data_IF_667168096005
#
_entry.id   IF_667168096005
#
_cell.length_a   1.000
_cell.length_b   1.000
_cell.length_c   1.000
_cell.angle_alpha   90.00
_cell.angle_beta   90.00
_cell.angle_gamma   90.00
#
_symmetry.space_group_name_H-M   'P 1'
#
loop_
_entity.id
_entity.type
_entity.pdbx_description
1 polymer ?
#
# COMPACT_ATOMS: atom_id res chain seq x y z
N UNK A 1 14.71 15.45 3.92
CA UNK A 1 14.75 14.54 5.62
C UNK A 1 16.30 13.91 5.96
N UNK A 2 16.70 14.34 7.15
CA UNK A 2 17.56 13.32 8.00
C UNK A 2 17.16 12.01 7.68
N UNK A 3 18.10 10.92 8.35
CA UNK A 3 17.82 9.48 8.28
C UNK A 3 16.75 9.65 9.20
N UNK A 4 15.25 8.99 9.08
CA UNK A 4 14.54 8.84 10.29
C UNK A 4 14.23 7.12 10.46
N UNK A 5 14.40 6.88 11.69
CA UNK A 5 13.93 5.40 11.56
C UNK A 5 12.95 5.05 12.62
N UNK A 6 11.81 4.54 11.72
CA UNK A 6 11.24 4.51 12.52
C UNK A 6 10.87 2.88 13.01
N UNK A 7 10.56 2.31 14.29
CA UNK A 7 10.47 1.48 14.75
C UNK A 7 10.18 1.21 16.90
N UNK A 8 9.31 0.22 17.12
CA UNK A 8 9.53 0.03 18.63
C UNK A 8 8.35 1.72 18.93
N UNK A 9 9.07 1.84 20.05
CA UNK A 9 7.72 2.48 21.25
C UNK A 9 7.64 4.24 20.62
N UNK A 10 8.26 4.25 19.29
CA UNK A 10 8.47 5.77 19.05
C UNK A 10 7.51 6.73 18.81
N UNK A 11 5.88 5.83 18.61
CA UNK A 11 4.88 6.41 18.72
C UNK A 11 3.69 6.59 19.69
N UNK A 12 4.15 5.58 20.88
CA UNK A 12 2.83 4.85 21.99
C UNK A 12 2.43 5.81 22.56
N UNK A 13 2.77 7.35 22.51
CA UNK A 13 1.86 8.47 22.77
C UNK A 13 1.13 8.79 21.38
N UNK A 14 1.21 8.63 20.28
CA UNK A 14 0.40 9.50 19.56
C UNK A 14 -0.79 8.28 19.01
N UNK A 15 -1.20 8.26 19.95
CA UNK A 15 -2.91 7.24 20.00
C UNK A 15 -3.98 7.79 19.42
N UNK A 16 -3.53 9.24 19.44
CA UNK A 16 -4.85 10.24 18.67
C UNK A 16 -4.71 10.70 17.19
N UNK A 17 -3.99 10.38 16.73
CA UNK A 17 -2.98 10.71 15.21
C UNK A 17 -3.86 10.19 14.20
N UNK A 18 -4.33 10.57 13.63
CA UNK A 18 -5.35 10.65 12.49
C UNK A 18 -4.70 10.50 11.00
N UNK A 19 -3.86 11.51 10.69
CA UNK A 19 -2.86 12.02 10.11
C UNK A 19 -1.05 11.92 9.72
N UNK A 20 -0.91 11.19 9.20
CA UNK A 20 1.03 11.21 9.08
C UNK A 20 0.98 10.89 7.49
N UNK A 21 2.28 12.23 7.40
CA UNK A 21 3.03 12.19 5.78
C UNK A 21 4.36 11.97 6.25
N UNK A 22 4.95 11.40 5.43
CA UNK A 22 6.49 11.11 5.72
C UNK A 22 6.69 11.19 4.53
N UNK A 23 5.99 11.76 3.12
CA UNK A 23 6.25 11.93 1.29
C UNK A 23 7.69 12.70 1.67
N UNK A 24 8.74 12.35 0.69
CA UNK A 24 9.91 12.75 0.75
C UNK A 24 10.92 12.47 1.56
N UNK A 25 10.43 11.76 2.79
CA UNK A 25 11.22 11.27 3.54
C UNK A 25 12.63 10.20 2.89
N UNK A 26 13.38 10.35 1.43
CA UNK A 26 14.03 9.41 1.27
C UNK A 26 15.37 8.69 1.73
N UNK A 27 15.50 9.14 3.29
CA UNK A 27 16.09 7.99 4.32
C UNK A 27 15.04 7.50 5.05
N UNK A 28 13.86 7.35 5.33
CA UNK A 28 13.23 6.44 6.01
C UNK A 28 13.19 5.17 5.74
N UNK A 29 13.72 4.38 7.32
CA UNK A 29 13.59 2.68 7.52
C UNK A 29 12.68 3.06 8.54
N UNK A 30 11.78 1.53 7.84
CA UNK A 30 10.65 1.04 8.68
C UNK A 30 11.01 -0.02 9.24
N UNK A 31 10.75 -0.41 10.48
CA UNK A 31 11.47 -1.53 11.34
C UNK A 31 9.91 -2.11 11.44
N UNK A 32 9.70 -3.54 11.32
CA UNK A 32 8.45 -4.14 11.72
C UNK A 32 7.63 -3.54 13.09
N UNK A 33 6.33 -3.73 12.79
CA UNK A 33 5.41 -3.06 13.60
C UNK A 33 5.56 -1.47 14.22
N UNK A 34 6.14 -0.61 13.35
CA UNK A 34 6.91 0.84 13.75
C UNK A 34 5.58 1.62 13.69
N UNK A 35 4.64 1.40 13.12
CA UNK A 35 2.81 1.85 13.43
C UNK A 35 2.16 1.14 13.66
N UNK A 36 2.07 -0.20 14.80
CA UNK A 36 1.26 -0.92 15.54
C UNK A 36 0.71 0.05 16.17
N UNK A 37 1.14 0.69 17.15
CA UNK A 37 0.36 1.82 18.31
C UNK A 37 -0.79 3.04 17.79
N UNK A 38 -0.48 2.93 16.54
CA UNK A 38 -1.07 4.40 15.29
C UNK A 38 -2.74 4.07 15.72
N UNK A 39 -3.14 3.45 16.04
CA UNK A 39 -4.28 2.74 16.17
C UNK A 39 -5.93 3.79 15.54
N UNK A 40 -5.88 5.05 16.27
CA UNK A 40 -6.28 5.98 14.90
C UNK A 40 -6.10 6.50 13.87
N UNK A 41 -5.04 6.39 13.16
CA UNK A 41 -4.59 6.30 12.18
C UNK A 41 -5.36 6.29 10.59
N UNK A 42 -5.80 7.40 9.97
CA UNK A 42 -6.37 6.96 8.91
C UNK A 42 -6.01 7.28 7.60
N UNK A 43 -5.18 8.09 7.68
CA UNK A 43 -4.26 8.87 6.31
C UNK A 43 -2.71 8.64 6.61
N UNK A 44 -1.85 7.69 5.85
CA UNK A 44 -0.55 7.36 5.55
C UNK A 44 -0.06 7.55 4.24
N UNK A 45 1.15 8.91 4.56
CA UNK A 45 2.08 8.75 2.89
C UNK A 45 3.04 8.99 2.81
N UNK A 46 3.73 7.95 1.91
CA UNK A 46 4.99 8.26 1.55
C UNK A 46 5.45 8.07 0.38
N UNK A 47 4.90 9.18 -0.20
CA UNK A 47 5.25 9.69 -1.67
C UNK A 47 6.41 9.99 -1.63
N UNK A 48 7.04 9.66 -2.69
CA UNK A 48 8.48 9.89 -3.28
C UNK A 48 9.76 9.32 -2.27
N UNK A 49 9.63 8.44 -1.24
CA UNK A 49 10.28 7.72 -0.24
C UNK A 49 11.18 6.72 -0.87
N UNK A 50 12.30 7.75 -1.90
CA UNK A 50 12.61 6.75 -2.92
C UNK A 50 13.68 5.44 -2.12
N UNK A 51 14.21 6.12 -1.39
CA UNK A 51 14.50 4.45 -0.31
C UNK A 51 14.30 3.71 0.37
N UNK A 52 12.65 3.76 0.55
CA UNK A 52 11.48 2.74 1.09
C UNK A 52 12.03 1.66 0.45
N UNK A 53 11.81 0.39 0.70
CA UNK A 53 12.58 -1.32 0.44
C UNK A 53 11.16 -1.75 0.80
N UNK A 54 10.58 -1.96 1.55
CA UNK A 54 9.56 -2.88 1.99
C UNK A 54 8.58 -2.17 3.27
N UNK A 55 7.71 -2.62 3.31
CA UNK A 55 6.40 -2.36 4.37
C UNK A 55 6.07 -3.90 4.68
N UNK A 56 6.42 -4.33 5.13
CA UNK A 56 6.15 -6.13 6.30
C UNK A 56 5.86 -5.74 7.12
N UNK A 57 4.63 -6.67 7.73
CA UNK A 57 4.06 -6.42 8.59
C UNK A 57 3.70 -5.27 9.39
N UNK A 58 3.95 -4.12 8.89
CA UNK A 58 3.79 -2.51 9.26
C UNK A 58 2.55 -2.12 9.33
N UNK A 59 1.75 -2.70 9.02
CA UNK A 59 -0.12 -2.22 9.36
C UNK A 59 -0.32 -3.13 9.79
N UNK A 60 0.29 -3.99 10.77
CA UNK A 60 -0.39 -4.71 11.85
C UNK A 60 -0.88 -4.05 12.86
N UNK A 61 -2.91 -3.81 12.85
CA UNK A 61 -3.45 -3.42 13.84
C UNK A 61 -3.87 -1.60 13.32
N UNK A 62 -3.73 -1.38 12.42
CA UNK A 62 -4.15 -0.43 11.50
C UNK A 62 -5.46 -0.39 11.10
N UNK A 63 -6.43 -0.43 12.11
CA UNK A 63 -7.55 -1.39 11.47
C UNK A 63 -8.66 0.03 10.92
N UNK A 64 -7.88 1.42 11.53
CA UNK A 64 -8.64 2.47 11.11
C UNK A 64 -8.08 3.24 10.05
N UNK A 65 -7.57 2.17 9.50
CA UNK A 65 -5.90 3.69 7.81
C UNK A 65 -7.74 3.03 7.19
N UNK A 66 -7.82 4.54 6.60
CA UNK A 66 -8.35 4.43 5.33
C UNK A 66 -7.69 5.37 4.00
N UNK A 67 -6.95 5.70 3.85
CA UNK A 67 -6.20 6.05 2.59
C UNK A 67 -4.34 5.82 2.73
N UNK A 68 -3.70 4.77 2.00
CA UNK A 68 -2.54 4.85 1.85
C UNK A 68 -1.78 5.17 0.82
N UNK A 69 -0.87 5.68 0.63
CA UNK A 69 -0.20 6.15 -0.76
C UNK A 69 1.47 6.25 -0.32
N UNK A 70 2.11 5.56 -1.17
CA UNK A 70 3.21 5.04 -1.70
C UNK A 70 4.08 5.39 -3.41
N UNK A 71 3.11 6.43 -3.99
CA UNK A 71 3.64 6.93 -4.65
C UNK A 71 5.20 7.41 -5.15
N UNK A 72 5.72 6.76 -6.24
CA UNK A 72 7.04 7.27 -6.65
C UNK A 72 8.09 6.43 -5.78
N UNK A 73 7.71 5.46 -4.84
CA UNK A 73 8.41 4.84 -3.99
C UNK A 73 9.51 3.48 -5.33
N UNK A 74 10.31 4.55 -5.47
CA UNK A 74 10.57 3.44 -6.59
C UNK A 74 11.59 2.11 -6.13
N UNK A 75 12.41 2.16 -5.06
CA UNK A 75 12.65 0.82 -4.59
C UNK A 75 11.71 0.10 -3.69
N UNK A 76 11.08 0.64 -3.77
CA UNK A 76 9.50 -0.45 -2.64
C UNK A 76 9.70 -1.80 -3.80
N UNK A 77 9.27 -2.79 -3.04
CA UNK A 77 9.03 -4.37 -3.38
C UNK A 77 7.68 -4.37 -2.17
N UNK A 78 7.01 -5.13 -3.58
CA UNK A 78 6.03 -5.74 -1.88
C UNK A 78 6.50 -7.36 -1.67
N UNK A 79 6.66 -7.57 -0.76
CA UNK A 79 6.86 -9.13 -0.02
C UNK A 79 5.94 -9.31 1.47
N UNK A 80 5.74 -10.49 0.80
CA UNK A 80 4.39 -11.18 1.66
C UNK A 80 3.62 -10.77 1.69
N UNK A 81 2.66 -11.69 2.26
CA UNK A 81 1.10 -11.25 1.85
C UNK A 81 0.37 -9.75 2.59
N UNK A 82 -0.42 -8.97 1.98
CA UNK A 82 -0.91 -7.72 2.37
C UNK A 82 -1.78 -7.97 3.79
N UNK A 83 -1.80 -7.15 4.63
CA UNK A 83 -2.20 -7.43 6.07
C UNK A 83 -3.68 -7.81 5.85
N UNK A 84 -4.07 -8.86 7.01
CA UNK A 84 -5.76 -9.00 6.99
C UNK A 84 -6.61 -8.12 7.97
N UNK A 85 -6.09 -6.96 8.08
CA UNK A 85 -6.20 -6.05 9.21
C UNK A 85 -6.43 -4.11 8.56
N UNK A 86 -6.30 -4.63 7.23
CA UNK A 86 -6.45 -3.25 6.12
C UNK A 86 -8.02 -3.41 6.30
N UNK A 87 -8.79 -3.46 7.06
CA UNK A 87 -10.21 -3.98 6.38
C UNK A 87 -10.55 -2.36 6.26
N UNK A 88 -10.41 -1.00 6.58
CA UNK A 88 -10.85 -0.02 6.43
C UNK A 88 -10.69 0.99 4.95
N UNK A 89 -9.52 0.41 4.73
CA UNK A 89 -8.26 0.74 3.72
C UNK A 89 -9.59 1.34 2.09
N UNK A 90 -9.53 2.10 2.22
CA UNK A 90 -10.53 3.00 1.09
C UNK A 90 -9.82 2.94 -0.36
N UNK A 91 -8.61 3.81 -0.18
CA UNK A 91 -7.57 4.33 -0.89
C UNK A 91 -6.22 3.48 -0.52
N UNK A 92 -5.94 3.14 -1.58
CA UNK A 92 -4.47 2.20 -1.91
C UNK A 92 -3.74 2.42 -3.25
N UNK A 93 -2.75 3.29 -3.38
CA UNK A 93 -2.04 3.92 -4.24
C UNK A 93 -0.68 3.90 -4.85
N UNK A 94 0.44 2.84 -5.59
CA UNK A 94 1.53 2.17 -5.70
C UNK A 94 1.96 2.45 -6.94
N UNK A 95 1.32 3.84 -7.56
CA UNK A 95 1.61 4.46 -8.95
C UNK A 95 3.32 4.59 -8.87
N UNK A 96 3.74 4.51 -10.12
CA UNK A 96 5.64 4.63 -10.26
C UNK A 96 6.41 4.03 -9.14
N UNK A 97 6.12 3.08 -8.27
CA UNK A 97 6.58 1.62 -7.88
C UNK A 97 7.52 0.67 -8.85
N UNK A 98 8.00 1.22 -9.54
CA UNK A 98 8.65 0.41 -10.89
C UNK A 98 8.87 -0.88 -10.26
N UNK A 99 10.06 -1.28 -8.80
CA UNK A 99 10.36 -2.57 -8.41
C UNK A 99 9.33 -3.63 -8.03
N UNK A 100 7.83 -3.00 -7.72
CA UNK A 100 6.91 -4.19 -7.88
C UNK A 100 6.45 -5.16 -9.36
N UNK A 101 7.43 -5.83 -9.03
CA UNK A 101 7.22 -6.59 -10.00
C UNK A 101 5.63 -7.89 -9.72
N UNK A 102 5.85 -8.35 -8.66
CA UNK A 102 4.38 -9.08 -8.62
C UNK A 102 3.65 -8.58 -7.39
N UNK A 103 2.39 -8.53 -7.74
CA UNK A 103 1.41 -7.95 -6.40
C UNK A 103 0.51 -9.65 -5.70
N UNK A 104 0.92 -9.81 -4.63
CA UNK A 104 0.20 -11.24 -4.14
C UNK A 104 -0.67 -10.57 -2.85
N UNK A 105 -1.92 -10.57 -2.78
CA UNK A 105 -3.26 -10.25 -2.03
C UNK A 105 -4.15 -11.78 -1.51
N UNK A 106 -4.10 -12.40 -2.16
CA UNK A 106 -4.84 -13.51 -1.87
C UNK A 106 -5.57 -13.64 -0.65
N UNK A 107 -4.99 -13.47 0.47
CA UNK A 107 -5.33 -13.46 1.71
C UNK A 107 -5.98 -12.31 2.36
N UNK A 108 -5.58 -11.11 1.50
CA UNK A 108 -6.08 -10.13 2.02
C UNK A 108 -7.51 -9.59 2.16
N UNK A 109 -8.17 -9.16 3.23
CA UNK A 109 -9.60 -8.48 3.63
C UNK A 109 -9.44 -7.28 3.22
N UNK A 110 -9.49 -7.14 1.62
CA UNK A 110 -9.26 -5.41 1.33
C UNK A 110 -11.21 -5.16 1.07
N UNK A 111 -11.92 -5.79 1.80
CA UNK A 111 -13.89 -5.70 1.57
C UNK A 111 -13.98 -3.80 1.16
N UNK A 112 -13.57 -2.96 1.75
CA UNK A 112 -14.00 -1.85 1.76
C UNK A 112 -13.11 -0.66 0.89
N UNK A 113 -12.16 -1.59 0.07
CA UNK A 113 -11.60 -0.78 -0.95
C UNK A 113 -11.95 -0.33 -1.84
N UNK A 114 -11.85 1.02 -2.41
CA UNK A 114 -12.66 1.86 -3.37
C UNK A 114 -11.82 1.98 -4.80
N UNK A 115 -10.80 2.64 -4.36
CA UNK A 115 -9.75 2.86 -5.49
C UNK A 115 -8.23 2.47 -5.13
N UNK A 116 -7.80 1.87 -6.32
CA UNK A 116 -6.52 1.05 -6.21
C UNK A 116 -5.65 1.40 -7.32
N UNK A 117 -4.90 2.35 -7.54
CA UNK A 117 -3.54 2.62 -8.59
C UNK A 117 -2.28 1.74 -8.56
N UNK A 118 -2.25 1.56 -10.12
CA UNK A 118 -0.72 0.76 -9.75
C UNK A 118 0.04 1.64 -10.94
N UNK A 119 -0.42 2.87 -11.32
CA UNK A 119 0.10 3.01 -12.70
C UNK A 119 1.66 3.49 -12.50
N UNK A 120 2.35 3.16 -14.56
CA UNK A 120 3.54 3.31 -14.48
C UNK A 120 3.96 2.45 -13.34
N UNK A 121 3.68 1.44 -12.95
CA UNK A 121 4.59 0.21 -12.13
C UNK A 121 5.22 -0.90 -13.79
N UNK A 122 6.07 -0.18 -14.64
CA UNK A 122 6.59 -0.63 -15.73
C UNK A 122 7.17 -2.22 -15.07
N UNK A 123 7.59 -2.56 -14.15
CA UNK A 123 8.09 -3.90 -14.24
C UNK A 123 7.03 -5.11 -13.51
N UNK A 124 5.77 -4.29 -13.17
CA UNK A 124 4.85 -5.22 -12.67
C UNK A 124 4.78 -6.05 -13.93
N UNK A 125 4.64 -7.59 -13.36
CA UNK A 125 4.45 -8.75 -14.62
C UNK A 125 3.44 -9.10 -13.90
N UNK A 126 2.99 -9.43 -12.83
CA UNK A 126 1.90 -11.02 -12.49
C UNK A 126 0.91 -10.19 -11.37
N UNK A 127 0.08 -10.82 -11.40
CA UNK A 127 -0.77 -9.89 -9.82
C UNK A 127 -1.45 -11.43 -10.05
N UNK A 128 -1.73 -11.85 -8.46
CA UNK A 128 -1.94 -12.73 -7.15
C UNK A 128 -3.12 -12.27 -6.40
N UNK A 129 -4.16 -11.55 -6.93
CA UNK A 129 -4.97 -11.12 -6.05
C UNK A 129 -6.54 -12.02 -6.51
N UNK A 130 -7.29 -12.34 -5.21
CA UNK A 130 -8.69 -12.91 -5.28
C UNK A 130 -9.44 -11.12 -5.20
N UNK A 131 -10.18 -10.88 -6.03
CA UNK A 131 -10.85 -9.94 -6.25
C UNK A 131 -12.46 -10.09 -5.35
N UNK A 132 -12.83 -10.93 -5.41
CA UNK A 132 -14.26 -11.59 -5.07
C UNK A 132 -14.15 -10.82 -4.01
N UNK A 133 -13.85 -10.54 -2.91
CA UNK A 133 -13.91 -9.58 -1.29
C UNK A 133 -13.72 -8.10 -1.88
N UNK A 134 -13.35 -7.50 -2.58
CA UNK A 134 -13.20 -6.15 -2.77
C UNK A 134 -14.57 -5.51 -3.61
N UNK A 135 -15.78 -6.15 -2.98
CA UNK A 135 -16.69 -5.58 -3.25
C UNK A 135 -17.54 -4.22 -3.74
N UNK A 136 -16.58 -3.10 -3.11
CA UNK A 136 -16.64 -1.77 -3.23
C UNK A 136 -15.81 -1.37 -4.12
N UNK A 137 -15.08 -1.83 -5.02
CA UNK A 137 -13.92 -1.33 -5.90
C UNK A 137 -14.65 -0.97 -6.82
N UNK A 138 -14.69 0.87 -6.92
CA UNK A 138 -14.64 1.94 -7.92
C UNK A 138 -13.97 1.63 -8.72
N UNK A 139 -12.64 1.79 -8.62
CA UNK A 139 -11.12 2.06 -9.67
C UNK A 139 -10.04 1.25 -9.24
N UNK A 140 -9.65 0.44 -10.39
CA UNK A 140 -8.61 -0.55 -10.38
C UNK A 140 -7.87 -0.09 -11.77
N UNK A 141 -6.73 0.73 -11.45
CA UNK A 141 -5.81 1.09 -12.81
C UNK A 141 -4.33 0.73 -12.90
N UNK A 142 -4.26 0.31 -14.45
CA UNK A 142 -2.95 -0.18 -14.29
C UNK A 142 -2.37 0.37 -15.56
N UNK A 143 -2.29 1.68 -15.75
CA UNK A 143 -2.00 2.13 -16.76
C UNK A 143 -0.01 2.56 -16.98
N UNK A 144 -0.04 2.48 -18.19
CA UNK A 144 1.47 2.26 -18.37
C UNK A 144 1.93 1.06 -16.75
N UNK A 145 1.85 0.30 -17.00
CA UNK A 145 2.29 -0.97 -16.48
C UNK A 145 2.65 -2.23 -18.19
N UNK A 146 3.74 -1.59 -18.42
CA UNK A 146 4.33 -2.31 -19.99
C UNK A 146 4.47 -3.80 -19.79
N UNK A 147 4.76 -4.12 -18.99
CA UNK A 147 4.82 -5.65 -18.56
C UNK A 147 3.57 -6.66 -18.04
N UNK A 148 2.77 -6.01 -17.80
CA UNK A 148 1.99 -6.89 -17.35
C UNK A 148 1.09 -7.61 -18.08
N UNK A 149 1.65 -9.15 -18.03
CA UNK A 149 0.94 -10.13 -18.99
C UNK A 149 -0.19 -10.81 -19.08
N UNK A 150 -1.12 -10.70 -17.85
CA UNK A 150 -2.49 -10.55 -17.80
C UNK A 150 -3.06 -10.11 -16.57
N UNK A 151 -3.99 -9.41 -17.03
CA UNK A 151 -4.85 -8.57 -16.10
C UNK A 151 -5.66 -10.37 -15.30
N UNK A 152 -6.57 -10.17 -13.80
CA UNK A 152 -7.27 -10.94 -13.55
C UNK A 152 -8.75 -11.21 -14.28
N UNK A 153 -9.07 -11.97 -15.15
CA UNK A 153 -10.13 -12.00 -15.67
C UNK A 153 -11.32 -11.33 -14.52
N UNK A 154 -11.46 -11.89 -13.47
CA UNK A 154 -12.06 -11.41 -12.42
C UNK A 154 -12.42 -9.97 -12.38
N UNK A 155 -12.01 -8.92 -13.54
CA UNK A 155 -11.75 -7.65 -13.30
C UNK A 155 -13.17 -7.49 -14.39
N UNK A 156 -13.57 -7.81 -15.10
CA UNK A 156 -14.20 -7.58 -15.91
C UNK A 156 -15.71 -6.73 -15.49
N UNK A 157 -16.02 -6.35 -14.28
CA UNK A 157 -17.09 -5.95 -13.16
C UNK A 157 -16.41 -4.63 -13.27
N UNK A 158 -15.53 -4.18 -13.07
CA UNK A 158 -14.86 -2.52 -13.26
C UNK A 158 -14.97 -2.11 -14.10
N UNK A 159 -16.07 -0.87 -14.52
CA UNK A 159 -16.37 -0.31 -15.39
C UNK A 159 -14.38 0.77 -15.80
N UNK A 160 -14.25 0.24 -17.13
CA UNK A 160 -12.95 0.98 -17.46
C UNK A 160 -12.11 0.43 -16.91
N UNK A 161 -10.87 -0.43 -17.68
CA UNK A 161 -9.98 -0.34 -17.31
C UNK A 161 -8.59 -0.16 -18.84
#
# INVERSE_FOLDING_TARGET
>A
CRKLKIGGDIFNSLISLTYFNLSGCVKVEILDNGFSNLISLQTLFFNNCINLKKIHTTFDGMINLKNLSLKDCINMKIEGNASNTLISLTYFDLSSCIKVETINNRSANLVSLEIRCFNNCTNLMMIHAIFDSMTNLKKLSFDGCENLKDTPIELKHLSCL
#
